data_IF_318988448500
#
_entry.id   IF_318988448500
#
_cell.length_a   1.000
_cell.length_b   1.000
_cell.length_c   1.000
_cell.angle_alpha   90.00
_cell.angle_beta   90.00
_cell.angle_gamma   90.00
#
_symmetry.space_group_name_H-M   'P 1'
#
loop_
_entity.id
_entity.type
_entity.pdbx_description
1 polymer ?
#
# COMPACT_ATOMS: atom_id res chain seq x y z
N UNK A 1 -3.51 -9.35 -14.51
CA UNK A 1 -1.97 -9.92 -13.72
C UNK A 1 -2.59 -9.27 -11.90
N UNK A 2 -1.83 -9.93 -11.07
CA UNK A 2 -2.01 -9.70 -9.58
C UNK A 2 -0.69 -9.24 -9.08
N UNK A 3 -1.06 -8.49 -8.09
CA UNK A 3 0.29 -7.26 -7.92
C UNK A 3 0.18 -7.65 -5.61
N UNK A 4 0.83 -7.84 -5.22
CA UNK A 4 1.03 -7.66 -4.04
C UNK A 4 1.93 -6.53 -3.64
N UNK A 5 1.59 -5.81 -2.57
CA UNK A 5 2.71 -4.75 -2.19
C UNK A 5 2.77 -5.08 -0.92
N UNK A 6 4.24 -4.77 -0.44
CA UNK A 6 4.11 -5.33 1.25
C UNK A 6 4.63 -3.81 1.98
N UNK A 7 3.91 -3.62 3.17
CA UNK A 7 4.05 -2.25 3.67
C UNK A 7 2.97 -1.06 3.47
N UNK A 8 1.91 -1.04 4.29
CA UNK A 8 0.89 -0.04 4.41
C UNK A 8 1.12 1.76 4.57
N UNK A 9 2.84 1.49 4.19
CA UNK A 9 3.10 3.58 4.31
C UNK A 9 2.43 4.36 3.21
N UNK A 10 3.15 5.03 3.27
CA UNK A 10 2.66 6.41 2.39
C UNK A 10 3.36 5.84 0.83
N UNK A 11 4.53 5.04 0.55
CA UNK A 11 5.36 4.45 -0.51
C UNK A 11 4.62 3.60 -1.40
N UNK A 12 3.99 2.79 -0.04
CA UNK A 12 3.38 1.41 -0.24
C UNK A 12 1.88 1.64 -0.93
N UNK A 13 1.04 2.67 0.19
CA UNK A 13 -0.45 2.89 -0.28
C UNK A 13 0.24 3.72 -1.93
N UNK A 14 0.55 4.62 -2.22
CA UNK A 14 0.70 5.07 -3.47
C UNK A 14 1.04 4.44 -4.68
N UNK A 15 2.34 3.00 -4.23
CA UNK A 15 2.14 2.54 -5.61
C UNK A 15 1.05 1.40 -5.75
N UNK A 16 0.24 1.22 -4.61
CA UNK A 16 -0.68 0.37 -4.60
C UNK A 16 -1.88 1.08 -5.64
N UNK A 17 -2.14 2.58 -5.13
CA UNK A 17 -2.91 3.36 -5.83
C UNK A 17 -2.42 3.54 -7.47
N UNK A 18 -1.31 3.71 -7.72
CA UNK A 18 -0.57 3.84 -8.87
C UNK A 18 -0.93 2.66 -10.04
N UNK A 19 -0.61 1.17 -9.24
CA UNK A 19 -1.24 -0.06 -10.10
C UNK A 19 -2.52 -0.17 -10.18
N UNK A 20 -3.55 -0.03 -9.21
CA UNK A 20 -5.04 -0.25 -9.29
C UNK A 20 -5.15 0.88 -10.43
N UNK A 21 -4.72 2.03 -10.45
CA UNK A 21 -5.51 2.91 -11.60
C UNK A 21 -4.80 2.45 -13.02
N UNK A 22 -3.20 1.64 -13.24
CA UNK A 22 -3.59 0.97 -14.17
C UNK A 22 -4.37 -0.06 -14.42
N UNK A 23 -5.22 -0.51 -13.63
CA UNK A 23 -6.10 -1.96 -13.86
C UNK A 23 -5.43 -3.58 -13.45
N UNK A 24 -4.66 -2.70 -12.69
CA UNK A 24 -4.22 -3.90 -12.36
C UNK A 24 -5.16 -4.68 -10.37
N UNK A 25 -4.96 -5.79 -10.47
CA UNK A 25 -5.68 -6.31 -9.15
C UNK A 25 -4.63 -6.42 -8.04
N UNK A 26 -4.59 -4.93 -6.91
CA UNK A 26 -3.36 -5.17 -6.09
C UNK A 26 -4.07 -5.50 -4.59
N UNK A 27 -3.00 -6.14 -3.69
CA UNK A 27 -3.20 -6.90 -2.47
C UNK A 27 -2.41 -5.97 -1.40
N UNK A 28 -2.47 -5.13 -0.93
CA UNK A 28 -1.22 -4.42 0.57
C UNK A 28 -1.93 -5.43 1.76
N UNK A 29 -0.48 -5.82 2.02
CA UNK A 29 -0.12 -6.34 3.20
C UNK A 29 1.00 -5.60 4.27
N UNK A 30 0.19 -5.13 5.59
CA UNK A 30 0.99 -5.15 6.46
C UNK A 30 1.02 -5.43 7.90
N UNK A 31 2.07 -5.21 8.53
CA UNK A 31 2.12 -6.19 9.94
C UNK A 31 1.61 -5.23 11.33
N UNK A 32 1.36 -3.99 10.66
CA UNK A 32 0.50 -3.11 11.97
C UNK A 32 -0.91 -3.97 12.15
N UNK A 33 -1.41 -3.66 12.79
CA UNK A 33 -2.91 -4.30 13.37
C UNK A 33 -3.86 -2.90 12.98
N UNK A 34 -3.29 -1.62 12.73
CA UNK A 34 -3.51 -0.22 12.35
C UNK A 34 -2.56 0.45 11.57
N UNK A 35 -3.24 0.95 10.84
CA UNK A 35 -2.61 2.15 10.04
C UNK A 35 -2.47 3.21 11.21
N UNK A 36 -1.42 3.85 11.73
CA UNK A 36 -1.17 5.04 12.42
C UNK A 36 0.23 5.80 11.47
N UNK A 37 0.24 6.79 11.95
CA UNK A 37 1.11 8.03 11.01
C UNK A 37 2.15 8.01 12.16
N UNK A 38 2.87 7.37 11.53
CA UNK A 38 4.68 7.00 12.42
C UNK A 38 5.33 8.22 12.52
N UNK A 39 5.47 9.31 13.42
CA UNK A 39 5.22 10.50 12.74
C UNK A 39 6.73 11.00 12.13
N UNK A 40 6.49 11.91 12.01
CA UNK A 40 7.15 13.64 11.63
C UNK A 40 6.62 14.71 10.21
N UNK A 41 5.71 15.11 11.39
CA UNK A 41 4.73 15.89 10.29
C UNK A 41 3.24 16.17 10.78
#
# INVERSE_FOLDING_TARGET
>A
MRVVVIGAGIGGLTAALALMRRGFEVQVLEQARELREVGAG
#
